data_IF_762301274958
#
_entry.id   IF_762301274958
#
_cell.length_a   1.000
_cell.length_b   1.000
_cell.length_c   1.000
_cell.angle_alpha   90.00
_cell.angle_beta   90.00
_cell.angle_gamma   90.00
#
_symmetry.space_group_name_H-M   'P 1'
#
loop_
_entity.id
_entity.type
_entity.pdbx_description
1 polymer ?
#
# COMPACT_ATOMS: atom_id res chain seq x y z
N UNK A 1 2.84 -8.19 2.73
CA UNK A 1 1.85 -7.93 1.31
C UNK A 1 1.29 -6.66 0.40
N UNK A 2 0.13 -6.74 2.11
CA UNK A 2 -0.86 -6.04 2.14
C UNK A 2 -0.80 -4.15 1.66
N UNK A 3 0.67 -3.86 1.99
CA UNK A 3 0.76 -2.36 1.71
C UNK A 3 0.91 -2.37 -0.02
N UNK A 4 1.72 -3.23 -0.37
CA UNK A 4 1.91 -3.51 -2.03
C UNK A 4 0.81 -3.89 -2.89
N UNK A 5 -0.37 -4.37 -1.86
CA UNK A 5 -1.33 -4.81 -2.65
C UNK A 5 -2.40 -3.25 -2.87
N UNK A 6 -2.30 -2.49 -1.51
CA UNK A 6 -2.78 -1.46 -2.08
C UNK A 6 -2.42 -0.21 -2.44
N UNK A 7 -0.77 -0.05 -2.81
CA UNK A 7 -0.77 0.35 -3.59
C UNK A 7 -1.00 0.26 -4.89
N UNK A 8 -0.83 -0.73 -5.19
CA UNK A 8 -1.64 -1.70 -6.80
C UNK A 8 -3.01 -1.46 -6.69
N UNK A 9 -4.09 -1.10 -6.04
CA UNK A 9 -5.36 0.04 -6.08
C UNK A 9 -5.39 0.58 -6.80
N UNK A 10 -4.68 2.34 -6.85
CA UNK A 10 -4.58 2.79 -7.45
C UNK A 10 -4.19 2.81 -8.83
N UNK A 11 -5.34 3.26 -9.57
CA UNK A 11 -5.49 3.43 -10.82
C UNK A 11 -4.29 4.42 -11.61
N UNK A 12 -3.86 5.04 -10.96
CA UNK A 12 -2.23 6.18 -11.55
C UNK A 12 -0.84 4.83 -11.13
N UNK A 13 -1.93 4.06 -11.06
CA UNK A 13 -0.14 2.74 -10.61
C UNK A 13 0.08 1.99 -11.09
N UNK A 14 0.58 1.76 -12.41
CA UNK A 14 0.89 0.34 -13.36
C UNK A 14 1.68 -0.30 -13.25
N UNK A 15 2.60 -0.14 -12.14
CA UNK A 15 3.74 -0.84 -11.90
C UNK A 15 4.38 -0.48 -10.32
N UNK A 16 4.84 -1.32 -9.54
CA UNK A 16 5.24 -1.40 -8.30
C UNK A 16 6.90 -1.90 -8.41
N UNK A 17 8.15 -1.63 -7.92
CA UNK A 17 9.52 -1.90 -7.65
C UNK A 17 9.92 -1.86 -6.43
N UNK A 18 9.29 -3.16 -5.34
CA UNK A 18 9.78 -3.34 -3.73
C UNK A 18 11.02 -3.43 -3.66
N UNK A 19 11.85 -3.27 -3.02
CA UNK A 19 13.12 -3.52 -2.17
C UNK A 19 13.02 -5.16 -2.09
N UNK A 20 13.89 -6.13 -2.08
CA UNK A 20 13.71 -7.28 -0.98
C UNK A 20 15.66 -7.54 -0.59
N UNK A 21 15.68 -7.57 0.78
CA UNK A 21 16.96 -8.03 0.97
C UNK A 21 17.26 -9.28 1.50
N UNK A 22 16.08 -10.09 1.61
CA UNK A 22 16.11 -11.59 1.82
C UNK A 22 15.10 -11.89 0.77
N UNK A 23 15.58 -13.72 0.35
CA UNK A 23 14.64 -14.05 -0.55
C UNK A 23 13.13 -14.23 -0.41
N UNK A 24 12.96 -14.37 1.37
CA UNK A 24 11.13 -14.80 1.51
C UNK A 24 10.44 -12.88 0.87
N UNK A 25 10.91 -12.31 0.90
CA UNK A 25 10.83 -10.63 0.87
C UNK A 25 10.46 -10.74 -0.67
N UNK A 26 11.14 -11.09 -1.67
CA UNK A 26 10.66 -11.69 -3.11
C UNK A 26 9.00 -12.47 -3.14
N UNK A 27 9.33 -13.46 -2.27
CA UNK A 27 7.97 -14.25 -2.27
C UNK A 27 6.37 -13.41 -1.93
N UNK A 28 7.15 -12.41 -0.56
CA UNK A 28 5.97 -11.78 -0.18
C UNK A 28 5.37 -10.71 -1.26
N UNK A 29 6.31 -9.98 -1.55
CA UNK A 29 5.95 -9.04 -2.88
C UNK A 29 5.36 -9.54 -4.19
N UNK A 30 5.59 -10.73 -4.71
CA UNK A 30 5.24 -11.57 -5.94
C UNK A 30 3.37 -12.03 -5.11
N UNK A 31 3.97 -12.08 -3.92
CA UNK A 31 1.99 -12.74 -3.77
C UNK A 31 1.05 -11.15 -3.55
N UNK A 32 1.93 -10.03 -3.47
CA UNK A 32 1.06 -9.25 -3.07
C UNK A 32 -0.32 -8.49 -4.67
N UNK A 33 0.08 -9.27 -5.29
CA UNK A 33 -0.74 -8.94 -7.05
C UNK A 33 -1.90 -10.30 -7.10
N UNK A 34 -1.88 -11.34 -6.15
CA UNK A 34 -2.39 -12.28 -6.16
C UNK A 34 -3.60 -11.80 -4.62
N UNK A 35 -3.28 -10.93 -3.73
CA UNK A 35 -4.44 -11.09 -2.96
C UNK A 35 -5.68 -10.68 -3.17
N UNK A 36 -6.48 -10.64 -2.78
CA UNK A 36 -7.85 -10.02 -3.13
C UNK A 36 -8.20 -8.16 -2.87
N UNK A 37 -8.71 -7.92 -3.53
CA UNK A 37 -8.61 -6.32 -3.65
C UNK A 37 -9.22 -6.01 -2.00
N UNK A 38 -8.51 -5.21 -1.28
CA UNK A 38 -9.51 -4.28 -0.14
C UNK A 38 -10.78 -3.32 -0.06
N UNK A 39 -11.98 -3.98 0.63
CA UNK A 39 -12.65 -3.44 0.47
C UNK A 39 -12.82 -1.68 0.64
N UNK A 40 -13.75 -1.71 -0.22
CA UNK A 40 -13.95 -0.19 -0.21
C UNK A 40 -13.84 0.38 1.03
N UNK A 41 -14.56 -0.21 2.60
CA UNK A 41 -14.58 -0.01 3.85
C UNK A 41 -13.09 0.33 4.46
N UNK A 42 -12.41 -0.49 3.82
CA UNK A 42 -11.22 -0.80 4.54
C UNK A 42 -10.34 0.21 3.87
N UNK A 43 -10.53 0.92 2.50
CA UNK A 43 -10.11 1.72 1.79
C UNK A 43 -9.89 2.91 2.29
N UNK A 44 -11.46 3.70 2.62
CA UNK A 44 -11.84 4.26 3.53
C UNK A 44 -11.32 4.76 4.75
N UNK A 45 -11.38 3.47 5.63
CA UNK A 45 -10.75 3.58 7.20
C UNK A 45 -9.08 4.15 6.93
N UNK A 46 -8.18 3.09 5.84
CA UNK A 46 -6.95 3.48 5.58
C UNK A 46 -6.72 5.14 5.21
N UNK A 47 -7.73 6.01 5.13
CA UNK A 47 -7.51 7.32 4.72
C UNK A 47 -7.77 8.20 6.03
N UNK A 48 -8.92 7.84 6.59
CA UNK A 48 -8.89 8.53 8.07
C UNK A 48 -8.06 8.04 8.87
N UNK A 49 -7.10 7.31 8.84
CA UNK A 49 -6.19 6.83 9.47
C UNK A 49 -4.94 7.27 8.79
N UNK A 50 -4.92 7.94 8.03
CA UNK A 50 -3.64 9.05 7.14
C UNK A 50 -4.06 10.12 7.56
N UNK A 51 -5.36 10.63 7.66
CA UNK A 51 -5.84 11.96 7.69
C UNK A 51 -5.74 12.45 9.33
N UNK A 52 -5.81 11.23 10.27
CA UNK A 52 -6.17 11.81 11.61
C UNK A 52 -4.83 11.72 12.31
N UNK A 53 -3.68 10.78 11.58
CA UNK A 53 -2.53 10.22 12.38
C UNK A 53 -1.42 11.35 12.08
N UNK A 54 -1.13 11.19 10.60
CA UNK A 54 -0.43 11.18 10.05
C UNK A 54 -0.32 12.54 8.88
N UNK A 55 -1.15 13.25 8.06
CA UNK A 55 -1.16 14.12 7.14
C UNK A 55 -0.34 15.20 8.12
N UNK A 56 -1.37 15.80 9.33
CA UNK A 56 -1.10 17.05 10.04
C UNK A 56 1.13 17.15 9.92
N UNK A 57 0.98 15.88 10.18
CA UNK A 57 3.02 15.83 10.83
C UNK A 57 3.72 15.80 9.82
N UNK A 58 3.20 15.35 8.21
CA UNK A 58 4.15 15.41 7.33
C UNK A 58 3.25 15.62 5.76
N UNK A 59 2.40 16.19 5.86
CA UNK A 59 2.00 16.39 4.24
C UNK A 59 2.11 17.90 4.00
N UNK A 60 2.84 18.40 4.71
CA UNK A 60 3.54 19.63 4.16
C UNK A 60 5.09 20.08 3.44
N UNK A 61 5.10 18.79 3.70
CA UNK A 61 6.91 18.79 3.01
C UNK A 61 6.50 17.10 1.72
N UNK A 62 5.26 17.54 1.10
CA UNK A 62 4.87 16.55 0.25
C UNK A 62 4.57 17.41 -1.23
#
# INVERSE_FOLDING_TARGET
>A
PHALRWILMFDAVSCIIPGASRDYHVQSNIQASDLEPLSNDQMVQIQEIYEKYIKKTVHHIW
#
